data_IF_777576123418
#
_entry.id   IF_777576123418
#
_cell.length_a   1.000
_cell.length_b   1.000
_cell.length_c   1.000
_cell.angle_alpha   90.00
_cell.angle_beta   90.00
_cell.angle_gamma   90.00
#
_symmetry.space_group_name_H-M   'P 1'
#
loop_
_entity.id
_entity.type
_entity.pdbx_description
1 polymer ?
#
# COMPACT_ATOMS: atom_id res chain seq x y z
N UNK A 1 33.67 78.40 -27.75
CA UNK A 1 33.87 76.42 -28.19
C UNK A 1 34.53 75.54 -27.02
N UNK A 2 35.33 75.69 -27.15
CA UNK A 2 36.63 75.11 -25.76
C UNK A 2 35.64 74.94 -24.15
N UNK A 3 34.96 76.30 -24.10
CA UNK A 3 34.30 76.41 -22.42
C UNK A 3 32.72 76.13 -22.17
N UNK A 4 32.65 76.00 -23.52
CA UNK A 4 31.10 75.13 -24.04
C UNK A 4 31.40 73.79 -23.96
N UNK A 5 32.11 73.16 -24.34
CA UNK A 5 32.17 71.79 -24.20
C UNK A 5 33.14 71.24 -22.83
N UNK A 6 33.17 71.95 -22.26
CA UNK A 6 33.95 72.02 -20.96
C UNK A 6 32.51 71.49 -20.05
N UNK A 7 31.63 72.18 -19.73
CA UNK A 7 30.33 72.53 -19.63
C UNK A 7 29.63 71.63 -19.52
N UNK A 8 29.09 70.95 -20.78
CA UNK A 8 28.69 69.84 -21.35
C UNK A 8 28.96 68.38 -21.12
N UNK A 9 30.44 68.50 -20.82
CA UNK A 9 31.30 67.42 -21.05
C UNK A 9 30.67 67.17 -18.64
N UNK A 10 31.21 68.35 -18.06
CA UNK A 10 30.70 68.63 -16.57
C UNK A 10 29.07 68.16 -16.38
N UNK A 11 28.29 68.27 -16.90
CA UNK A 11 26.63 68.25 -17.08
C UNK A 11 26.30 66.58 -17.20
N UNK A 12 27.17 66.24 -18.18
CA UNK A 12 26.88 64.57 -18.68
C UNK A 12 27.67 63.73 -17.85
N UNK A 13 28.63 64.36 -16.90
CA UNK A 13 29.62 63.57 -15.85
C UNK A 13 28.46 63.49 -14.52
N UNK A 14 27.88 64.99 -14.37
CA UNK A 14 26.85 64.78 -13.41
C UNK A 14 25.44 63.82 -13.16
N UNK A 15 25.13 63.83 -14.76
CA UNK A 15 23.90 63.31 -15.02
C UNK A 15 24.45 61.33 -14.95
N UNK A 16 25.46 61.36 -15.54
CA UNK A 16 26.10 59.78 -15.46
C UNK A 16 26.13 59.34 -14.02
N UNK A 17 26.64 59.97 -13.03
CA UNK A 17 26.77 60.06 -11.74
C UNK A 17 25.44 59.75 -10.84
N UNK A 18 24.45 60.71 -11.42
CA UNK A 18 22.45 60.35 -10.83
C UNK A 18 22.28 58.80 -11.27
N UNK A 19 22.43 58.43 -12.32
CA UNK A 19 22.03 57.00 -12.95
C UNK A 19 22.56 56.01 -13.06
N UNK A 20 23.96 55.86 -12.40
CA UNK A 20 24.69 55.31 -11.65
C UNK A 20 24.20 54.79 -10.29
N UNK A 21 23.72 56.22 -9.45
CA UNK A 21 23.34 55.60 -8.33
C UNK A 21 21.93 55.61 -7.94
N UNK A 22 21.52 55.45 -9.23
CA UNK A 22 19.56 55.02 -9.55
C UNK A 22 19.78 53.71 -9.61
N UNK A 23 20.30 53.17 -10.23
CA UNK A 23 20.86 51.91 -10.19
C UNK A 23 21.31 51.08 -9.82
N UNK A 24 22.14 51.89 -8.83
CA UNK A 24 22.56 51.06 -7.39
C UNK A 24 21.64 50.58 -6.58
N UNK A 25 20.51 51.45 -6.71
CA UNK A 25 19.12 51.68 -5.78
C UNK A 25 18.21 50.91 -6.07
N UNK A 26 18.10 50.82 -7.42
CA UNK A 26 17.11 49.48 -8.18
C UNK A 26 18.17 48.19 -7.81
N UNK A 27 19.07 47.90 -7.92
CA UNK A 27 19.39 46.60 -7.60
C UNK A 27 19.76 45.95 -6.48
N UNK A 28 19.71 47.12 -5.60
CA UNK A 28 19.44 46.89 -3.83
C UNK A 28 17.97 46.42 -3.57
N UNK A 29 17.22 47.07 -4.20
CA UNK A 29 15.84 46.65 -3.93
C UNK A 29 15.28 45.48 -4.46
N UNK A 30 15.70 45.13 -5.57
CA UNK A 30 16.01 43.72 -6.38
C UNK A 30 16.38 42.30 -5.24
N UNK A 31 17.45 42.79 -4.85
CA UNK A 31 18.31 42.21 -3.91
C UNK A 31 17.55 41.55 -2.51
N UNK A 32 16.31 42.75 -2.41
CA UNK A 32 15.52 42.33 -1.24
C UNK A 32 14.37 41.36 -1.72
N UNK A 33 13.70 41.74 -2.61
CA UNK A 33 12.85 40.72 -3.30
C UNK A 33 12.94 39.79 -3.79
N UNK A 34 14.29 39.28 -4.10
CA UNK A 34 14.86 37.82 -4.18
C UNK A 34 14.92 37.30 -2.69
N UNK A 35 15.32 38.09 -1.90
CA UNK A 35 15.49 37.59 -0.52
C UNK A 35 14.33 37.09 -0.29
N UNK A 36 13.26 37.55 0.09
CA UNK A 36 11.81 37.62 0.68
C UNK A 36 11.08 36.46 -0.47
N UNK A 37 11.20 36.22 -1.79
CA UNK A 37 10.59 35.12 -2.65
C UNK A 37 11.82 34.06 -2.51
N UNK A 38 12.77 33.99 -1.98
CA UNK A 38 13.61 32.80 -1.91
C UNK A 38 12.91 32.33 0.12
N UNK A 39 12.76 32.95 0.91
CA UNK A 39 12.09 32.66 1.82
C UNK A 39 10.56 32.00 1.99
N UNK A 40 10.30 32.63 0.97
CA UNK A 40 8.66 31.99 0.45
C UNK A 40 8.79 31.23 -0.28
N UNK A 41 9.35 30.86 -1.00
CA UNK A 41 9.66 29.39 -1.53
C UNK A 41 10.14 28.55 -0.47
N UNK A 42 11.24 28.76 -0.05
CA UNK A 42 11.43 27.60 1.47
C UNK A 42 10.20 27.44 2.24
N UNK A 43 9.15 28.23 2.66
CA UNK A 43 8.03 27.41 3.51
C UNK A 43 7.27 27.42 3.07
N UNK A 44 7.24 27.39 1.55
CA UNK A 44 5.94 26.77 0.52
C UNK A 44 6.56 24.92 0.58
N UNK A 45 7.86 25.00 -0.07
CA UNK A 45 8.60 23.47 0.52
C UNK A 45 8.51 22.91 1.35
N UNK A 46 8.19 23.23 2.72
CA UNK A 46 7.95 23.14 3.95
C UNK A 46 6.82 22.29 3.77
N UNK A 47 5.57 23.55 4.05
CA UNK A 47 4.58 22.88 4.20
C UNK A 47 3.52 21.49 2.79
N UNK A 48 4.53 21.91 1.83
CA UNK A 48 4.49 20.62 0.75
C UNK A 48 5.06 19.78 1.00
N UNK A 49 6.21 19.37 1.95
CA UNK A 49 6.83 18.30 2.77
C UNK A 49 5.45 17.93 3.50
N UNK A 50 5.14 18.74 4.30
CA UNK A 50 4.27 18.23 5.72
C UNK A 50 2.76 17.50 5.02
N UNK A 51 2.57 18.39 3.76
CA UNK A 51 1.31 17.86 3.55
C UNK A 51 1.42 16.35 2.94
N UNK A 52 2.63 16.11 2.23
CA UNK A 52 2.78 14.81 1.64
C UNK A 52 3.34 13.69 2.39
N UNK A 53 3.66 14.27 4.12
CA UNK A 53 3.77 13.31 4.41
C UNK A 53 2.42 12.50 5.23
N UNK A 54 1.69 13.31 5.39
CA UNK A 54 0.51 13.23 6.20
C UNK A 54 -0.74 13.01 5.43
N UNK A 55 -0.75 12.95 4.58
CA UNK A 55 -1.17 12.16 2.73
C UNK A 55 -0.66 10.83 2.87
N UNK A 56 0.62 10.53 2.92
CA UNK A 56 1.16 9.39 2.75
C UNK A 56 0.68 8.23 4.24
N UNK A 57 0.58 8.74 5.32
CA UNK A 57 0.17 8.11 6.67
C UNK A 57 -0.98 7.75 6.32
N UNK A 58 -2.19 8.79 6.53
CA UNK A 58 -3.72 8.39 5.55
C UNK A 58 -3.99 7.25 4.79
N UNK A 59 -2.96 7.20 4.17
CA UNK A 59 -2.87 6.20 3.10
C UNK A 59 -2.54 4.85 3.57
N UNK A 60 -0.81 4.70 4.28
CA UNK A 60 -0.70 3.88 5.08
C UNK A 60 -2.12 3.43 5.97
N UNK A 61 -2.59 3.83 6.58
CA UNK A 61 -3.73 3.70 7.82
C UNK A 61 -5.35 3.36 6.89
N UNK A 62 -5.47 3.51 5.96
CA UNK A 62 -6.65 3.24 4.80
C UNK A 62 -6.44 1.90 4.48
N UNK A 63 -4.70 1.68 3.79
CA UNK A 63 -4.78 0.12 3.38
C UNK A 63 -4.21 -0.93 4.36
N UNK A 64 -3.78 -0.65 5.66
CA UNK A 64 -4.30 -1.45 6.52
C UNK A 64 -5.40 -1.59 6.96
N UNK A 65 -6.13 -0.76 7.11
CA UNK A 65 -7.87 -1.35 7.33
C UNK A 65 -8.48 -2.30 6.61
N UNK A 66 -8.07 -1.87 5.08
CA UNK A 66 -8.85 -2.34 4.18
C UNK A 66 -8.26 -4.18 4.27
N UNK A 67 -6.97 -4.37 4.34
CA UNK A 67 -5.91 -5.56 4.64
C UNK A 67 -6.34 -6.40 5.66
N UNK A 68 -6.74 -5.59 6.60
CA UNK A 68 -8.05 -6.53 7.55
C UNK A 68 -9.38 -6.89 7.43
N UNK A 69 -9.89 -5.72 7.02
CA UNK A 69 -11.23 -5.92 6.41
C UNK A 69 -11.47 -7.40 5.40
N UNK A 70 -10.19 -7.27 4.46
CA UNK A 70 -10.08 -8.42 3.46
C UNK A 70 -9.79 -9.71 4.26
N UNK A 71 -8.70 -9.90 5.14
CA UNK A 71 -8.26 -10.99 5.97
C UNK A 71 -9.27 -11.71 6.98
N UNK A 72 -10.38 -10.43 7.40
CA UNK A 72 -11.86 -11.07 8.18
C UNK A 72 -12.67 -11.75 6.97
N UNK A 73 -12.58 -11.17 6.10
CA UNK A 73 -13.31 -11.93 4.93
C UNK A 73 -12.88 -13.37 4.36
N UNK A 74 -11.74 -13.62 4.25
CA UNK A 74 -10.91 -14.31 3.79
C UNK A 74 -11.40 -15.44 4.86
N UNK A 75 -10.62 -15.25 5.87
CA UNK A 75 -11.00 -16.28 7.18
C UNK A 75 -12.78 -16.46 7.65
N UNK A 76 -13.69 -15.64 7.26
CA UNK A 76 -15.02 -16.30 6.93
C UNK A 76 -15.23 -16.95 6.37
N UNK A 77 -14.82 -16.78 4.96
CA UNK A 77 -15.06 -17.90 3.29
C UNK A 77 -14.40 -18.69 3.46
N UNK A 78 -12.78 -19.22 4.12
CA UNK A 78 -12.36 -20.32 4.28
C UNK A 78 -13.17 -21.26 5.14
N UNK A 79 -13.81 -20.80 6.53
CA UNK A 79 -14.65 -21.18 7.58
C UNK A 79 -15.64 -21.54 7.03
N UNK A 80 -16.28 -21.14 6.08
CA UNK A 80 -17.36 -21.26 5.19
C UNK A 80 -17.47 -22.55 4.43
N UNK A 81 -16.66 -22.68 3.86
CA UNK A 81 -16.06 -23.64 2.93
C UNK A 81 -16.06 -24.94 3.63
N UNK A 82 -15.51 -25.15 5.19
CA UNK A 82 -14.82 -26.08 5.68
C UNK A 82 -15.81 -26.70 6.35
N UNK A 83 -16.92 -25.74 6.64
CA UNK A 83 -18.37 -26.07 7.42
C UNK A 83 -18.71 -27.54 6.75
N UNK A 84 -18.62 -27.54 5.81
CA UNK A 84 -19.45 -28.90 4.88
C UNK A 84 -18.64 -30.10 4.78
N UNK A 85 -16.96 -29.65 5.30
CA UNK A 85 -16.07 -31.01 4.71
C UNK A 85 -15.36 -31.17 5.46
N UNK A 86 -15.54 -32.73 5.63
CA UNK A 86 -14.79 -33.85 6.76
C UNK A 86 -13.55 -34.31 6.49
N UNK A 87 -12.66 -34.16 7.20
CA UNK A 87 -11.49 -35.24 6.79
C UNK A 87 -11.38 -36.13 7.80
N UNK A 88 -11.19 -36.82 6.98
CA UNK A 88 -10.56 -38.53 7.68
C UNK A 88 -9.11 -38.98 7.34
N UNK A 89 -8.76 -39.42 8.78
CA UNK A 89 -7.48 -39.18 8.84
C UNK A 89 -7.24 -41.02 9.02
N UNK A 90 -6.16 -41.44 8.68
CA UNK A 90 -5.21 -42.69 9.02
C UNK A 90 -6.03 -43.84 7.68
N UNK A 91 -6.62 -43.62 6.81
CA UNK A 91 -7.63 -44.49 6.42
C UNK A 91 -6.11 -44.91 4.83
N UNK A 92 -5.77 -46.19 5.04
CA UNK A 92 -4.71 -47.08 4.63
C UNK A 92 -4.91 -46.32 2.91
N UNK A 93 -4.16 -46.53 2.19
CA UNK A 93 -4.31 -45.99 0.48
C UNK A 93 -5.16 -47.24 0.04
N UNK A 94 -5.70 -46.95 -1.12
CA UNK A 94 -6.35 -48.25 -2.19
C UNK A 94 -7.64 -48.92 -1.37
N UNK A 95 -7.67 -48.50 -0.27
CA UNK A 95 -9.08 -48.94 0.77
C UNK A 95 -10.47 -48.53 0.33
N UNK A 96 -9.95 -47.74 -0.45
CA UNK A 96 -11.57 -46.96 -0.85
C UNK A 96 -12.09 -47.26 -1.78
N UNK A 97 -11.67 -48.05 -2.97
CA UNK A 97 -11.88 -48.52 -4.35
C UNK A 97 -12.20 -47.60 -5.41
N UNK A 98 -12.33 -47.71 -6.35
CA UNK A 98 -12.46 -46.42 -7.54
C UNK A 98 -13.42 -45.81 -7.37
N UNK A 99 -14.25 -45.23 -6.39
CA UNK A 99 -15.13 -44.67 -6.02
C UNK A 99 -15.57 -44.09 -4.56
N UNK A 100 -14.45 -43.40 -4.34
CA UNK A 100 -14.41 -42.85 -2.71
C UNK A 100 -16.05 -42.52 -2.09
N UNK A 101 -16.83 -41.97 -2.86
CA UNK A 101 -17.86 -41.45 -2.65
C UNK A 101 -18.75 -42.82 -1.79
N UNK A 102 -18.90 -43.75 -2.94
CA UNK A 102 -19.70 -44.46 -2.01
C UNK A 102 -19.43 -45.42 -1.14
N UNK A 103 -17.61 -45.22 -1.16
CA UNK A 103 -17.38 -45.88 -0.03
C UNK A 103 -17.72 -45.28 1.38
N UNK A 104 -17.39 -43.91 1.43
CA UNK A 104 -17.68 -42.97 2.56
C UNK A 104 -19.26 -42.97 2.81
N UNK A 105 -20.37 -43.68 2.03
CA UNK A 105 -21.64 -43.66 2.30
C UNK A 105 -21.60 -45.04 2.95
N UNK A 106 -21.04 -46.22 2.70
CA UNK A 106 -21.27 -47.33 3.35
C UNK A 106 -20.57 -47.25 4.82
N UNK A 107 -19.35 -46.63 4.80
CA UNK A 107 -18.67 -46.75 5.59
C UNK A 107 -19.93 -45.86 6.87
N UNK A 108 -20.30 -44.54 6.63
CA UNK A 108 -21.52 -43.74 7.40
C UNK A 108 -22.81 -44.41 7.62
N UNK A 109 -23.38 -45.14 6.59
CA UNK A 109 -24.33 -45.88 6.89
C UNK A 109 -23.96 -46.64 8.23
N UNK A 110 -22.85 -47.89 8.43
CA UNK A 110 -22.42 -48.79 9.46
C UNK A 110 -21.96 -48.12 10.90
N UNK A 111 -21.46 -47.00 10.52
CA UNK A 111 -21.02 -46.62 11.50
C UNK A 111 -22.18 -45.73 12.61
N UNK A 112 -23.01 -44.78 11.38
CA UNK A 112 -23.98 -43.94 12.07
C UNK A 112 -25.37 -44.37 12.59
N UNK A 113 -25.85 -45.34 11.56
CA UNK A 113 -27.06 -45.94 11.66
C UNK A 113 -28.29 -45.21 10.89
N UNK A 114 -29.73 -46.08 11.55
CA UNK A 114 -30.91 -44.90 11.15
C UNK A 114 -31.00 -43.38 11.94
N UNK A 115 -30.04 -43.17 12.61
CA UNK A 115 -29.69 -41.98 13.53
C UNK A 115 -30.37 -40.46 12.85
N UNK A 116 -29.94 -40.63 11.36
CA UNK A 116 -30.40 -39.42 10.28
C UNK A 116 -31.80 -38.89 10.16
N UNK A 117 -32.21 -37.96 10.19
CA UNK A 117 -33.56 -37.68 10.27
C UNK A 117 -33.75 -37.07 8.61
N UNK A 118 -32.76 -37.31 7.40
CA UNK A 118 -32.68 -37.32 6.21
C UNK A 118 -31.88 -38.03 5.69
N UNK A 119 -31.74 -38.64 4.42
CA UNK A 119 -31.02 -39.34 3.62
C UNK A 119 -29.50 -38.35 3.72
N UNK A 120 -28.53 -39.17 3.75
CA UNK A 120 -27.25 -38.33 3.76
C UNK A 120 -26.92 -38.42 2.32
N UNK A 121 -26.95 -37.06 1.49
CA UNK A 121 -25.89 -36.68 0.72
C UNK A 121 -24.61 -36.07 0.53
N UNK A 122 -23.91 -36.82 -0.43
CA UNK A 122 -22.11 -36.62 -0.55
C UNK A 122 -22.13 -35.80 -1.18
N UNK A 123 -21.52 -34.85 -1.54
CA UNK A 123 -21.36 -34.06 -2.83
C UNK A 123 -20.44 -34.05 -3.86
N UNK A 124 -19.07 -34.87 -3.11
CA UNK A 124 -17.72 -34.97 -3.46
C UNK A 124 -16.90 -35.82 -2.09
N UNK A 125 -16.02 -36.72 -2.28
CA UNK A 125 -15.27 -37.60 -2.01
C UNK A 125 -13.99 -37.59 -2.61
N UNK A 126 -12.73 -37.22 -1.87
CA UNK A 126 -11.91 -37.48 -2.60
C UNK A 126 -10.70 -37.73 -1.77
N UNK A 127 -9.59 -38.36 -2.21
CA UNK A 127 -8.23 -38.80 -1.19
C UNK A 127 -7.42 -37.20 -1.46
N UNK A 128 -7.11 -36.89 -0.20
CA UNK A 128 -6.16 -35.14 -0.82
C UNK A 128 -5.10 -35.97 -0.01
N UNK A 129 -4.14 -35.89 -0.97
CA UNK A 129 -2.73 -35.92 -0.52
C UNK A 129 -1.85 -34.79 0.55
N UNK A 130 -1.22 -35.38 1.30
CA UNK A 130 -0.80 -35.04 2.17
C UNK A 130 0.13 -33.86 2.50
N UNK A 131 -0.35 -32.42 2.28
CA UNK A 131 -0.19 -31.13 2.29
C UNK A 131 0.42 -30.47 3.58
N UNK A 132 0.23 -31.25 4.91
CA UNK A 132 0.49 -30.51 6.23
C UNK A 132 2.31 -29.87 6.18
N UNK A 133 2.26 -28.99 6.21
CA UNK A 133 3.47 -28.35 6.44
C UNK A 133 3.96 -28.40 7.71
N UNK A 134 3.04 -28.42 8.83
CA UNK A 134 3.91 -29.49 9.92
C UNK A 134 4.20 -31.02 10.05
N UNK A 135 3.66 -31.71 9.06
CA UNK A 135 4.62 -32.85 8.97
C UNK A 135 6.18 -32.93 8.78
N UNK A 136 6.70 -31.59 7.95
CA UNK A 136 8.22 -31.93 7.41
C UNK A 136 8.58 -31.39 9.17
N UNK A 137 8.19 -30.72 9.76
CA UNK A 137 8.89 -30.77 10.96
C UNK A 137 9.27 -32.08 12.44
N UNK A 138 8.62 -33.00 11.58
CA UNK A 138 8.66 -34.33 12.53
C UNK A 138 9.18 -35.27 12.37
N UNK A 139 10.31 -35.21 11.11
CA UNK A 139 10.64 -35.88 10.48
C UNK A 139 12.43 -35.86 10.71
N UNK A 140 12.86 -35.02 11.90
CA UNK A 140 13.75 -34.40 12.15
C UNK A 140 14.77 -34.24 13.75
N UNK A 141 13.37 -35.27 14.42
CA UNK A 141 13.81 -35.76 16.09
C UNK A 141 14.00 -37.13 16.23
#
# INVERSE_FOLDING_TARGET
MITTLATEIKELKKDMKKEINDIRKEINDIRKEIKDVDKQTIMTQIEIAEQLASTSDRKAMAADSECKILGDRLAALEDGCRRNTIRIKGLPENRESPNPVKFVAEVFSKIIGENFKSDTEIAAAYPKWNTDPDTFLKIQS
#
